data_IF_919021933679
#
_entry.id   IF_919021933679
#
_cell.length_a   1.000
_cell.length_b   1.000
_cell.length_c   1.000
_cell.angle_alpha   90.00
_cell.angle_beta   90.00
_cell.angle_gamma   90.00
#
_symmetry.space_group_name_H-M   'P 1'
#
loop_
_entity.id
_entity.type
_entity.pdbx_description
1 polymer ?
#
# COMPACT_ATOMS: atom_id res chain seq x y z
N UNK A 1 2.90 -5.84 -15.12
CA UNK A 1 3.64 -7.23 -14.43
C UNK A 1 2.97 -8.01 -13.98
N UNK A 2 2.84 -9.09 -13.71
CA UNK A 2 2.31 -9.91 -12.88
C UNK A 2 2.06 -9.48 -11.46
N UNK A 3 0.47 -9.17 -10.65
CA UNK A 3 0.71 -9.78 -9.78
C UNK A 3 1.17 -10.47 -8.85
N UNK A 4 1.03 -12.02 -9.23
CA UNK A 4 1.93 -13.14 -8.24
C UNK A 4 3.28 -12.41 -8.26
N UNK A 5 4.16 -11.97 -8.93
CA UNK A 5 5.23 -11.32 -9.10
C UNK A 5 5.99 -10.40 -7.71
N UNK A 6 4.58 -9.18 -7.60
CA UNK A 6 4.59 -8.61 -6.68
C UNK A 6 4.50 -9.05 -5.10
N UNK A 7 4.00 -10.35 -4.84
CA UNK A 7 3.71 -10.71 -3.89
C UNK A 7 5.07 -11.25 -2.96
N UNK A 8 6.17 -11.94 -3.31
CA UNK A 8 7.32 -11.56 -2.30
C UNK A 8 7.98 -10.30 -1.92
N UNK A 9 7.46 -9.11 -2.96
CA UNK A 9 8.13 -7.94 -2.45
C UNK A 9 7.25 -7.53 -1.61
N UNK A 10 5.88 -7.34 -1.86
CA UNK A 10 5.03 -7.07 -0.49
C UNK A 10 4.92 -7.69 0.90
N UNK A 11 5.18 -8.67 0.70
CA UNK A 11 5.80 -9.32 1.74
C UNK A 11 6.75 -9.01 2.70
N UNK A 12 8.05 -8.82 1.73
CA UNK A 12 9.31 -8.68 2.62
C UNK A 12 8.94 -6.57 3.17
N UNK A 13 8.17 -5.85 2.04
CA UNK A 13 7.88 -4.21 2.49
C UNK A 13 6.85 -4.31 3.51
N UNK A 14 6.05 -5.48 3.81
CA UNK A 14 5.09 -5.54 5.18
C UNK A 14 5.71 -6.08 6.41
N UNK A 15 6.51 -6.94 6.13
CA UNK A 15 7.77 -7.30 7.06
C UNK A 15 8.61 -6.15 7.73
N UNK A 16 9.24 -5.33 6.54
CA UNK A 16 10.32 -4.26 7.01
C UNK A 16 9.48 -3.08 7.95
N UNK A 17 7.85 -2.68 7.34
CA UNK A 17 7.34 -1.63 8.01
C UNK A 17 6.94 -2.25 9.04
N UNK A 18 6.27 -3.58 9.59
CA UNK A 18 5.64 -3.32 10.57
C UNK A 18 6.33 -3.26 12.03
N UNK A 19 7.85 -3.77 11.63
CA UNK A 19 8.66 -3.40 12.59
C UNK A 19 8.66 -1.78 13.34
N UNK A 20 8.11 -0.56 12.30
CA UNK A 20 8.40 0.35 12.70
C UNK A 20 7.28 1.10 12.91
N UNK A 21 5.89 0.34 12.95
CA UNK A 21 4.13 0.90 12.84
C UNK A 21 3.95 0.79 14.65
N UNK A 22 2.51 1.59 14.93
CA UNK A 22 1.82 1.31 15.94
C UNK A 22 1.56 0.09 16.03
N UNK A 23 1.20 -0.81 16.93
CA UNK A 23 0.81 -2.23 16.47
C UNK A 23 -0.84 -2.24 16.21
N UNK A 24 -1.81 -1.00 16.28
CA UNK A 24 -2.92 -1.40 15.21
C UNK A 24 -2.73 -0.93 13.70
N UNK A 25 -1.85 -0.45 13.68
CA UNK A 25 -1.44 0.05 11.56
C UNK A 25 -1.04 -1.67 11.31
N UNK A 26 -0.42 -1.96 11.91
CA UNK A 26 0.33 -3.76 11.49
C UNK A 26 -1.35 -4.62 11.66
N UNK A 27 -2.25 -4.78 11.90
CA UNK A 27 -3.75 -5.27 12.19
C UNK A 27 -4.55 -4.71 10.87
N UNK A 28 -4.18 -3.51 10.45
CA UNK A 28 -4.77 -3.02 9.44
C UNK A 28 -4.46 -3.36 7.92
N UNK A 29 -3.23 -3.16 7.66
CA UNK A 29 -2.66 -3.85 6.76
C UNK A 29 -2.22 -5.27 5.94
N UNK A 30 -3.15 -6.30 6.63
CA UNK A 30 -2.92 -7.25 6.41
C UNK A 30 -2.41 -8.19 4.94
N UNK A 31 -2.42 -9.45 5.06
CA UNK A 31 -1.77 -10.09 3.77
C UNK A 31 -2.92 -10.44 3.29
N UNK A 32 -3.94 -10.30 3.26
CA UNK A 32 -5.28 -10.31 2.63
C UNK A 32 -5.40 -8.72 1.74
N UNK A 33 -5.09 -7.88 2.31
CA UNK A 33 -5.04 -6.61 1.69
C UNK A 33 -4.32 -6.13 0.46
N UNK A 34 -3.01 -7.05 1.17
CA UNK A 34 -1.94 -6.86 0.11
C UNK A 34 -1.95 -7.26 -0.83
N UNK A 35 -2.47 -8.82 -1.01
CA UNK A 35 -2.12 -9.57 -1.48
C UNK A 35 -3.55 -9.55 -3.18
N UNK A 36 -4.62 -9.53 -2.22
CA UNK A 36 -5.74 -9.50 -3.28
C UNK A 36 -6.47 -8.10 -3.61
N UNK A 37 -6.09 -6.85 -2.97
CA UNK A 37 -6.52 -5.80 -2.96
C UNK A 37 -5.00 -5.08 -3.47
N UNK A 38 -4.53 -4.40 -3.11
CA UNK A 38 -3.06 -3.91 -3.12
C UNK A 38 -2.18 -4.45 -4.49
N UNK A 39 -2.00 -5.70 -4.35
CA UNK A 39 -1.19 -6.37 -5.45
C UNK A 39 -1.58 -6.15 -6.96
N UNK A 40 -2.62 -6.03 -7.30
CA UNK A 40 -4.11 -5.97 -8.22
C UNK A 40 -3.59 -4.43 -8.75
N UNK A 41 -4.09 -3.79 -8.00
CA UNK A 41 -3.94 -2.23 -7.93
C UNK A 41 -2.52 -1.93 -8.59
N UNK A 42 -1.43 -1.98 -7.82
CA UNK A 42 -0.12 -1.82 -8.19
C UNK A 42 0.38 -2.21 -9.49
N UNK A 43 0.29 -3.78 -9.54
CA UNK A 43 -0.02 -4.38 -11.13
C UNK A 43 -0.06 -3.60 -12.00
N UNK A 44 -1.45 -2.92 -11.97
CA UNK A 44 -2.33 -2.07 -13.10
C UNK A 44 -1.32 -0.67 -13.35
N UNK A 45 -0.93 -0.37 -12.27
CA UNK A 45 -0.20 1.13 -12.22
C UNK A 45 1.03 1.03 -12.85
N UNK A 46 1.71 -0.02 -12.70
CA UNK A 46 3.34 -0.09 -12.91
C UNK A 46 2.68 -0.30 -14.67
N UNK A 47 2.10 -1.03 -14.93
CA UNK A 47 2.22 -1.31 -16.19
C UNK A 47 1.12 0.10 -17.03
N UNK A 48 0.52 0.83 -16.20
CA UNK A 48 -0.07 2.08 -17.40
C UNK A 48 0.88 3.07 -16.55
N UNK A 49 1.84 2.87 -15.89
CA UNK A 49 3.37 4.28 -15.80
C UNK A 49 2.45 5.17 -14.85
N UNK A 50 1.79 4.69 -14.81
CA UNK A 50 0.77 5.96 -13.36
C UNK A 50 0.79 5.83 -11.99
N UNK A 51 0.84 6.88 -11.47
CA UNK A 51 1.19 7.17 -10.04
C UNK A 51 0.45 6.56 -9.08
N UNK A 52 0.16 5.38 -8.12
CA UNK A 52 -0.35 5.10 -6.97
C UNK A 52 -0.18 6.50 -5.91
N UNK A 53 -1.52 7.08 -5.37
CA UNK A 53 -1.59 7.75 -4.36
C UNK A 53 -2.04 7.33 -3.05
N UNK A 54 -1.21 7.96 -1.98
CA UNK A 54 -1.44 7.41 -0.78
C UNK A 54 -3.22 7.03 -0.24
N UNK A 55 -3.79 8.44 -0.98
CA UNK A 55 -5.10 8.46 -0.46
C UNK A 55 -6.15 7.18 -1.19
N UNK A 56 -5.82 7.16 -2.88
CA UNK A 56 -5.96 5.87 -3.31
C UNK A 56 -5.66 4.56 -2.94
N UNK A 57 -4.90 4.38 -1.98
CA UNK A 57 -4.82 2.98 -1.26
C UNK A 57 -5.89 2.99 0.06
N UNK A 58 -5.69 4.43 0.93
CA UNK A 58 -6.46 4.36 2.09
C UNK A 58 -8.10 4.62 1.71
N UNK A 59 -8.48 4.83 0.26
CA UNK A 59 -9.65 4.27 0.05
C UNK A 59 -9.95 2.88 0.09
N UNK A 60 -8.90 2.38 -0.94
CA UNK A 60 -9.38 0.76 -1.07
C UNK A 60 -9.20 0.03 0.31
N UNK A 61 -8.28 0.20 0.99
CA UNK A 61 -8.36 -0.49 2.56
C UNK A 61 -9.92 0.20 3.19
N UNK A 62 -9.99 1.44 3.24
CA UNK A 62 -11.55 1.76 4.08
C UNK A 62 -12.53 1.01 2.71
N UNK A 63 -12.51 -0.03 1.79
CA UNK A 63 -13.20 -0.78 0.52
C UNK A 63 -13.50 -1.86 1.63
N UNK A 64 -12.31 -2.44 1.53
CA UNK A 64 -11.96 -3.77 1.80
C UNK A 64 -12.44 -4.12 3.65
N UNK A 65 -12.97 -3.12 4.18
CA UNK A 65 -13.28 -3.17 5.45
C UNK A 65 -14.42 -2.75 5.69
N UNK A 66 -15.01 -2.98 4.37
CA UNK A 66 -16.36 -2.71 4.19
C UNK A 66 -16.81 -1.27 4.82
N UNK A 67 -16.18 -0.20 5.01
CA UNK A 67 -16.71 1.31 6.28
C UNK A 67 -17.32 1.64 5.38
N UNK A 68 -18.01 2.51 5.94
CA UNK A 68 -19.65 3.47 4.87
C UNK A 68 -18.37 4.52 4.20
N UNK A 69 -18.87 5.34 3.13
CA UNK A 69 -18.29 6.58 2.91
C UNK A 69 -17.33 7.51 3.46
N UNK A 70 -18.61 7.61 4.44
CA UNK A 70 -18.39 8.89 5.51
C UNK A 70 -17.68 8.16 6.77
N UNK A 71 -17.34 7.44 7.13
CA UNK A 71 -16.23 6.87 8.04
C UNK A 71 -15.10 6.52 7.24
N UNK A 72 -14.85 6.01 6.01
CA UNK A 72 -13.72 5.54 5.12
C UNK A 72 -12.80 6.81 5.32
N UNK A 73 -14.01 7.95 5.18
CA UNK A 73 -12.91 9.29 4.65
C UNK A 73 -12.28 9.27 5.91
N UNK A 74 -13.03 9.79 7.13
CA UNK A 74 -12.20 9.99 8.47
C UNK A 74 -11.59 9.20 9.14
N UNK A 75 -11.34 7.70 8.65
CA UNK A 75 -10.21 6.41 9.24
C UNK A 75 -9.08 6.82 8.17
N UNK A 76 -9.64 7.13 6.66
CA UNK A 76 -8.31 7.79 5.90
C UNK A 76 -6.98 8.08 5.81
N UNK A 77 -7.73 9.47 6.32
CA UNK A 77 -7.00 10.48 7.23
C UNK A 77 -5.87 9.71 8.03
N UNK A 78 -6.50 9.23 9.15
CA UNK A 78 -5.39 8.35 9.78
C UNK A 78 -5.01 7.56 9.56
N UNK A 79 -5.22 6.80 8.59
CA UNK A 79 -4.05 5.60 8.20
C UNK A 79 -3.39 5.79 6.53
N UNK A 80 -3.63 6.91 6.71
CA UNK A 80 -2.36 7.77 5.49
C UNK A 80 -1.08 8.01 5.55
N UNK A 81 -0.69 8.10 6.81
CA UNK A 81 0.82 8.37 6.97
C UNK A 81 1.12 6.71 7.20
N UNK A 82 0.72 5.44 7.65
CA UNK A 82 0.85 4.50 7.79
C UNK A 82 1.00 3.79 6.48
N UNK A 83 0.19 4.09 5.54
CA UNK A 83 0.56 3.90 4.12
C UNK A 83 1.42 4.73 3.11
N UNK A 84 1.82 5.65 3.83
CA UNK A 84 2.59 6.72 2.95
C UNK A 84 4.04 6.31 3.88
N UNK A 85 4.37 5.76 4.94
CA UNK A 85 5.82 4.56 5.31
C UNK A 85 5.62 3.72 4.68
N UNK A 86 4.61 2.67 4.27
CA UNK A 86 4.67 1.57 3.62
C UNK A 86 5.02 1.58 1.82
N UNK A 87 4.18 3.02 1.69
CA UNK A 87 4.38 2.62 -0.39
C UNK A 87 5.78 3.51 -0.33
N UNK A 88 6.33 3.71 0.28
CA UNK A 88 8.27 4.79 0.61
C UNK A 88 8.84 3.45 0.42
N UNK A 89 8.56 2.38 1.66
CA UNK A 89 9.33 1.08 1.76
C UNK A 89 9.03 0.22 0.38
N UNK A 90 8.43 -0.21 -0.05
CA UNK A 90 7.72 -0.42 -1.34
C UNK A 90 8.63 0.29 -2.23
N UNK A 91 8.77 1.17 -2.53
CA UNK A 91 9.11 2.05 -3.22
C UNK A 91 10.48 1.77 -3.48
N UNK A 92 11.32 1.40 -2.54
CA UNK A 92 12.84 1.12 -2.35
C UNK A 92 13.07 -0.32 -2.60
N UNK A 93 12.10 -1.25 -2.16
CA UNK A 93 12.11 -2.86 -2.41
C UNK A 93 12.02 -3.17 -4.13
N UNK A 94 11.17 -2.13 -4.55
CA UNK A 94 10.57 -2.26 -6.17
C UNK A 94 11.88 -1.68 -6.92
N UNK A 95 12.79 -0.78 -6.53
CA UNK A 95 13.67 0.10 -7.38
C UNK A 95 14.72 -1.01 -6.58
N UNK A 96 14.75 -1.83 -5.80
CA UNK A 96 15.90 -3.03 -5.87
C UNK A 96 15.53 -4.29 -6.45
N UNK A 97 14.56 -4.43 -6.73
CA UNK A 97 14.05 -5.75 -7.94
C UNK A 97 13.77 -5.26 -9.27
N UNK A 98 14.56 -4.27 -9.63
CA UNK A 98 14.72 -3.22 -11.27
C UNK A 98 13.04 -2.84 -11.75
N UNK A 99 12.40 -2.53 -10.81
CA UNK A 99 11.25 -1.69 -11.21
C UNK A 99 11.69 -0.64 -10.97
N UNK A 100 11.27 0.42 -11.46
CA UNK A 100 11.16 2.32 -11.50
C UNK A 100 9.56 3.00 -11.11
N UNK A 101 9.26 2.36 -10.13
CA UNK A 101 7.77 2.51 -9.80
C UNK A 101 7.57 4.18 -9.60
N UNK A 102 5.95 4.72 -10.45
CA UNK A 102 5.67 6.05 -9.38
C UNK A 102 5.01 5.80 -8.33
N UNK A 103 5.42 5.46 -7.12
CA UNK A 103 4.63 5.63 -5.96
C UNK A 103 4.56 7.26 -5.37
N UNK A 104 3.62 7.75 -4.53
CA UNK A 104 3.77 8.51 -3.75
C UNK A 104 4.82 9.03 -2.57
N UNK A 105 5.49 9.44 -2.68
CA UNK A 105 6.77 9.73 -1.39
C UNK A 105 5.54 10.65 -0.48
N UNK A 106 5.57 9.95 0.42
CA UNK A 106 4.69 10.94 1.47
C UNK A 106 5.34 12.77 1.73
N UNK A 107 4.67 13.53 1.54
CA UNK A 107 4.80 14.56 2.53
C UNK A 107 3.59 15.38 3.37
N UNK A 108 3.83 15.57 4.21
CA UNK A 108 2.84 15.93 5.44
C UNK A 108 1.60 16.39 5.15
#
# INVERSE_FOLDING_TARGET
MNPKALSPILQDSYSRSSLAREGWANALLDEHFLLHHLAPLLAYHLEAGCMVEVESVAQLWARHLGLSEALGRRWAERISPAIADFLLILKANLKAAGTAPRLAEGRP
#
